data_IF_611680750361
#
_entry.id   IF_611680750361
#
_cell.length_a   1.000
_cell.length_b   1.000
_cell.length_c   1.000
_cell.angle_alpha   90.00
_cell.angle_beta   90.00
_cell.angle_gamma   90.00
#
_symmetry.space_group_name_H-M   'P 1'
#
loop_
_entity.id
_entity.type
_entity.pdbx_description
1 polymer ?
#
# COMPACT_ATOMS: atom_id res chain seq x y z
N UNK A 1 -15.36 -0.54 27.38
CA UNK A 1 -15.77 0.29 26.28
C UNK A 1 -15.16 -0.69 25.26
N UNK A 2 -15.77 -1.23 24.27
CA UNK A 2 -14.93 -2.31 23.17
C UNK A 2 -14.04 -1.22 22.16
N UNK A 3 -12.91 -1.14 21.95
CA UNK A 3 -12.57 -0.46 20.83
C UNK A 3 -12.45 -0.85 19.54
N UNK A 4 -13.48 -0.10 18.91
CA UNK A 4 -13.83 -0.14 17.65
C UNK A 4 -12.85 -0.50 16.71
N UNK A 5 -12.31 -1.60 16.10
CA UNK A 5 -11.20 -1.76 15.21
C UNK A 5 -11.20 -1.16 13.95
N UNK A 6 -10.11 -0.46 13.80
CA UNK A 6 -10.87 0.53 12.72
C UNK A 6 -10.40 0.17 11.65
N UNK A 7 -10.86 0.65 10.65
CA UNK A 7 -11.30 -0.06 9.20
C UNK A 7 -9.99 -0.07 8.72
N UNK A 8 -10.34 -1.66 7.89
CA UNK A 8 -9.09 -1.55 6.97
C UNK A 8 -8.64 -0.47 6.03
N UNK A 9 -9.35 0.44 5.11
CA UNK A 9 -9.51 1.69 5.17
C UNK A 9 -8.11 2.25 5.83
N UNK A 10 -8.44 3.07 7.09
CA UNK A 10 -7.95 3.73 8.27
C UNK A 10 -6.38 3.25 8.27
N UNK A 11 -6.53 1.69 8.83
CA UNK A 11 -5.12 0.69 8.87
C UNK A 11 -3.78 0.95 7.76
N UNK A 12 -4.27 0.82 6.61
CA UNK A 12 -3.71 0.84 5.20
C UNK A 12 -3.21 2.21 5.48
N UNK A 13 -4.32 3.43 5.45
CA UNK A 13 -3.61 4.79 5.12
C UNK A 13 -2.97 4.93 5.85
N UNK A 14 -2.57 5.19 7.92
CA UNK A 14 -1.62 5.13 8.21
C UNK A 14 -0.38 4.52 7.87
N UNK A 15 -0.15 3.27 7.46
CA UNK A 15 1.09 2.65 6.59
C UNK A 15 1.15 3.01 5.32
N UNK A 16 0.62 3.85 5.13
CA UNK A 16 1.19 4.40 3.56
C UNK A 16 1.78 5.82 4.10
N UNK A 17 0.94 6.59 4.77
CA UNK A 17 1.56 7.53 5.41
C UNK A 17 2.46 7.61 6.06
N UNK A 18 3.03 6.58 6.88
CA UNK A 18 4.20 6.30 7.53
C UNK A 18 5.07 6.01 6.08
N UNK A 19 5.09 5.00 5.15
CA UNK A 19 6.23 4.67 4.08
C UNK A 19 6.43 6.14 3.21
N UNK A 20 5.32 6.98 3.08
CA UNK A 20 5.79 8.20 2.64
C UNK A 20 6.40 9.07 3.73
N UNK A 21 6.19 9.50 4.62
CA UNK A 21 7.72 10.44 5.77
C UNK A 21 8.75 9.17 5.30
N UNK A 22 8.70 7.61 6.10
CA UNK A 22 10.18 6.86 5.51
C UNK A 22 10.87 7.40 4.13
N UNK A 23 9.94 7.49 3.34
CA UNK A 23 10.24 8.02 1.71
C UNK A 23 11.06 9.48 1.12
N UNK A 24 10.62 10.38 2.71
CA UNK A 24 11.53 11.72 2.62
C UNK A 24 12.86 11.32 3.29
N UNK A 25 12.86 10.54 3.86
CA UNK A 25 14.78 10.39 4.33
C UNK A 25 15.73 9.46 3.62
N UNK A 26 15.09 9.08 2.04
CA UNK A 26 15.77 8.05 1.66
C UNK A 26 16.43 9.18 0.20
N UNK A 27 17.49 8.32 -0.31
CA UNK A 27 18.31 9.36 -1.75
C UNK A 27 17.30 9.42 -2.84
N UNK A 28 16.91 10.34 -3.63
CA UNK A 28 16.34 10.56 -4.10
C UNK A 28 15.26 9.39 -5.30
N UNK A 29 16.41 8.76 -5.75
CA UNK A 29 15.70 7.33 -7.01
C UNK A 29 15.24 6.58 -5.74
N UNK A 30 15.67 6.17 -4.52
CA UNK A 30 14.82 5.00 -3.29
C UNK A 30 13.61 6.08 -3.09
N UNK A 31 13.27 7.09 -3.03
CA UNK A 31 12.28 8.07 -2.61
C UNK A 31 11.10 7.59 -3.99
N UNK A 32 12.00 7.81 -5.28
CA UNK A 32 10.76 7.90 -6.37
C UNK A 32 10.18 6.27 -6.70
N UNK A 33 10.95 5.43 -6.52
CA UNK A 33 10.62 4.00 -6.55
C UNK A 33 9.72 3.58 -5.65
N UNK A 34 9.32 4.37 -3.82
CA UNK A 34 8.83 3.97 -3.14
C UNK A 34 7.58 4.72 -3.43
N UNK A 35 7.76 6.01 -3.97
CA UNK A 35 6.11 7.07 -4.29
C UNK A 35 5.57 6.28 -6.01
N UNK A 36 6.36 5.72 -6.62
CA UNK A 36 5.58 4.78 -7.81
C UNK A 36 4.94 3.99 -7.35
N UNK A 37 5.78 3.10 -6.20
CA UNK A 37 4.99 1.79 -5.99
C UNK A 37 3.96 2.15 -5.04
N UNK A 38 3.93 3.14 -4.25
CA UNK A 38 2.35 3.67 -3.53
C UNK A 38 1.21 4.56 -4.34
N UNK A 39 1.57 4.46 -5.49
CA UNK A 39 0.69 4.80 -6.43
C UNK A 39 -0.02 4.33 -7.22
N UNK A 40 -1.52 4.13 -7.25
CA UNK A 40 -2.96 3.45 -6.74
C UNK A 40 -3.28 2.12 -6.08
N UNK A 41 -2.65 2.33 -4.92
CA UNK A 41 -2.70 1.97 -3.76
C UNK A 41 -4.02 1.52 -3.49
N UNK A 42 -4.94 2.69 -3.49
CA UNK A 42 -6.47 3.06 -3.34
C UNK A 42 -7.25 1.80 -3.79
N UNK A 43 -7.06 1.81 -5.26
CA UNK A 43 -7.51 0.30 -5.60
C UNK A 43 -7.47 -0.88 -5.32
N UNK A 44 -6.30 -1.26 -4.98
CA UNK A 44 -6.16 -2.39 -4.27
C UNK A 44 -6.78 -1.95 -2.66
N UNK A 45 -6.84 -1.25 -2.03
CA UNK A 45 -7.43 -1.25 -1.22
C UNK A 45 -8.52 -1.56 -1.29
N UNK A 46 -9.38 -1.03 -2.56
CA UNK A 46 -10.88 -1.06 -2.92
C UNK A 46 -11.05 -2.74 -2.67
N UNK A 47 -10.09 -3.33 -3.99
CA UNK A 47 -10.01 -4.64 -4.58
C UNK A 47 -9.89 -5.54 -3.16
N UNK A 48 -9.46 -5.61 -2.16
CA UNK A 48 -9.01 -5.98 -1.02
C UNK A 48 -10.49 -6.06 0.11
N UNK A 49 -10.83 -4.87 0.05
CA UNK A 49 -11.95 -4.70 1.27
C UNK A 49 -12.93 -5.76 0.81
N UNK A 50 -13.06 -6.11 -0.97
CA UNK A 50 -14.15 -6.96 -1.11
C UNK A 50 -14.34 -8.65 -0.51
N UNK A 51 -13.01 -9.02 -0.33
CA UNK A 51 -12.70 -10.31 -0.02
C UNK A 51 -12.21 -10.28 1.65
N UNK A 52 -13.23 -9.48 2.19
CA UNK A 52 -12.95 -9.16 3.76
C UNK A 52 -11.48 -9.47 4.27
N UNK A 53 -10.50 -8.74 4.00
CA UNK A 53 -8.59 -8.71 4.32
C UNK A 53 -8.61 -8.39 5.76
N UNK A 54 -8.40 -8.75 6.48
CA UNK A 54 -8.42 -8.16 7.87
C UNK A 54 -6.59 -7.52 7.94
N UNK A 55 -5.78 -7.81 7.20
CA UNK A 55 -4.16 -7.20 7.67
C UNK A 55 -3.76 -6.30 6.40
N UNK A 56 -3.39 -4.99 6.80
CA UNK A 56 -3.10 -4.09 5.99
C UNK A 56 -1.56 -4.56 5.37
N UNK A 57 -0.87 -5.36 5.98
CA UNK A 57 0.22 -6.07 5.52
C UNK A 57 -0.10 -6.94 3.89
N UNK A 58 -0.98 -7.39 3.98
CA UNK A 58 -1.84 -8.35 3.20
C UNK A 58 -1.94 -7.24 2.18
N UNK A 59 -2.69 -6.36 1.86
CA UNK A 59 -2.88 -5.16 1.16
C UNK A 59 -1.64 -4.66 0.24
N UNK A 60 -1.10 -4.68 0.70
CA UNK A 60 0.39 -4.23 0.67
C UNK A 60 1.45 -5.54 -0.22
N UNK A 61 1.07 -6.26 0.04
CA UNK A 61 1.69 -7.59 -0.61
C UNK A 61 1.19 -7.43 -2.12
N UNK A 62 -0.05 -7.51 -1.90
CA UNK A 62 -1.09 -7.63 -3.40
C UNK A 62 -0.89 -6.69 -4.00
N UNK A 63 -0.42 -5.26 -3.28
CA UNK A 63 -0.24 -3.96 -4.16
C UNK A 63 1.37 -4.31 -4.61
N UNK A 64 2.48 -4.40 -4.12
CA UNK A 64 3.61 -5.14 -4.60
C UNK A 64 3.32 -5.88 -6.35
N UNK A 65 2.63 -7.22 -5.69
CA UNK A 65 2.70 -7.99 -6.90
C UNK A 65 2.05 -7.63 -8.20
N UNK A 66 0.98 -7.11 -7.76
CA UNK A 66 0.52 -6.19 -8.86
C UNK A 66 1.20 -4.95 -9.69
N UNK A 67 2.16 -4.49 -8.81
CA UNK A 67 3.21 -3.42 -9.25
C UNK A 67 3.84 -4.46 -10.47
N UNK A 68 4.72 -5.68 -9.99
CA UNK A 68 5.83 -6.17 -10.41
C UNK A 68 4.85 -6.83 -11.42
N UNK A 69 3.65 -7.00 -11.76
CA UNK A 69 2.98 -7.94 -12.96
C UNK A 69 3.14 -6.93 -13.81
N UNK A 70 2.81 -5.50 -13.70
CA UNK A 70 2.72 -4.30 -14.70
C UNK A 70 4.37 -3.98 -15.21
N UNK A 71 5.21 -3.84 -14.09
CA UNK A 71 6.53 -3.90 -15.04
C UNK A 71 7.22 -4.50 -15.76
N UNK A 72 6.54 -6.13 -14.90
CA UNK A 72 7.20 -7.05 -16.12
C UNK A 72 6.57 -7.60 -17.49
N UNK A 73 5.36 -6.90 -17.57
CA UNK A 73 4.67 -6.57 -19.06
C UNK A 73 5.57 -5.67 -20.02
N UNK A 74 5.54 -4.84 -19.66
CA UNK A 74 6.46 -3.91 -19.86
C UNK A 74 7.48 -3.83 -20.17
N UNK A 75 8.85 -5.08 -20.56
CA UNK A 75 9.27 -6.06 -20.93
C UNK A 75 9.58 -6.96 -21.96
#
# INVERSE_FOLDING_TARGET
MGRSTPSLWISVSEYVERLRKISEMLPGDERERILRFLDDIESTISLCMHTGVADPLEVLFIHLIRKMGKECKEH
#
